data_IF_276105064564
#
_entry.id   IF_276105064564
#
_cell.length_a   1.000
_cell.length_b   1.000
_cell.length_c   1.000
_cell.angle_alpha   90.00
_cell.angle_beta   90.00
_cell.angle_gamma   90.00
#
_symmetry.space_group_name_H-M   'P 1'
#
loop_
_entity.id
_entity.type
_entity.pdbx_description
1 polymer ?
#
# COMPACT_ATOMS: atom_id res chain seq x y z
N UNK A 1 5.59 14.54 10.02
CA UNK A 1 6.21 13.23 10.50
C UNK A 1 6.45 12.70 9.15
N UNK A 2 8.35 12.30 9.42
CA UNK A 2 9.08 11.73 8.36
C UNK A 2 8.67 10.24 7.87
N UNK A 3 8.54 10.15 6.29
CA UNK A 3 8.69 8.37 5.93
C UNK A 3 10.04 8.14 6.18
N UNK A 4 9.83 6.53 6.28
CA UNK A 4 10.95 5.56 6.55
C UNK A 4 12.07 5.68 5.54
N UNK A 5 11.75 6.16 4.04
CA UNK A 5 12.67 5.77 3.00
C UNK A 5 13.11 7.34 3.10
N UNK A 6 12.66 8.41 3.30
CA UNK A 6 13.07 10.22 4.09
C UNK A 6 14.35 9.88 4.83
N UNK A 7 13.71 9.22 6.32
CA UNK A 7 14.40 9.04 7.13
C UNK A 7 15.96 7.96 6.65
N UNK A 8 15.69 7.02 6.15
CA UNK A 8 17.11 6.23 5.76
C UNK A 8 17.93 6.55 5.04
N UNK A 9 17.11 7.78 3.97
CA UNK A 9 18.33 8.81 3.07
C UNK A 9 18.57 9.66 4.08
N UNK A 10 18.21 10.45 5.14
CA UNK A 10 18.67 11.91 5.64
C UNK A 10 19.59 11.31 6.88
N UNK A 11 19.54 10.02 7.40
CA UNK A 11 19.94 9.39 8.03
C UNK A 11 21.58 9.33 7.58
N UNK A 12 21.41 8.26 6.76
CA UNK A 12 22.57 8.27 5.62
C UNK A 12 23.53 9.66 5.76
N UNK A 13 22.97 10.56 5.24
CA UNK A 13 23.92 12.15 5.11
C UNK A 13 24.17 12.67 6.44
N UNK A 14 23.08 12.22 7.67
CA UNK A 14 23.91 12.84 8.93
C UNK A 14 24.83 12.42 9.42
N UNK A 15 24.76 10.86 9.12
CA UNK A 15 25.86 9.74 9.54
C UNK A 15 27.66 9.41 9.57
N UNK A 16 26.84 9.90 7.82
CA UNK A 16 28.36 9.98 6.96
C UNK A 16 29.28 11.62 7.42
N UNK A 17 28.68 12.71 7.82
CA UNK A 17 29.32 13.73 7.72
C UNK A 17 29.96 13.83 6.61
N UNK A 18 29.90 13.88 5.34
CA UNK A 18 30.30 13.85 4.02
C UNK A 18 31.84 12.89 4.10
N UNK A 19 31.89 11.70 4.95
CA UNK A 19 33.06 11.11 4.96
C UNK A 19 32.10 9.76 4.26
N UNK A 20 33.39 8.88 3.39
CA UNK A 20 32.74 7.57 3.32
C UNK A 20 32.05 7.05 4.27
N UNK A 21 30.72 6.02 4.29
CA UNK A 21 29.97 5.36 5.11
C UNK A 21 29.05 4.10 4.70
N UNK A 22 29.08 3.42 5.57
CA UNK A 22 28.57 1.97 4.87
C UNK A 22 27.21 1.88 5.79
N UNK A 23 26.43 1.77 5.33
CA UNK A 23 24.83 1.05 6.16
C UNK A 23 24.32 0.13 5.73
N UNK A 24 24.67 -0.79 6.45
CA UNK A 24 24.11 -2.18 6.44
C UNK A 24 22.43 -2.23 6.56
N UNK A 25 21.98 -2.84 5.64
CA UNK A 25 20.49 -2.84 5.86
C UNK A 25 19.97 -4.48 5.12
N UNK A 26 19.52 -5.32 6.30
CA UNK A 26 19.05 -6.91 6.04
C UNK A 26 18.21 -7.19 4.95
N UNK A 27 18.25 -6.58 3.79
CA UNK A 27 16.94 -6.79 2.72
C UNK A 27 17.74 -8.02 2.37
N UNK A 28 16.38 -8.49 2.24
CA UNK A 28 16.14 -10.32 1.38
C UNK A 28 16.03 -9.87 0.40
N UNK A 29 16.00 -10.72 -1.52
CA UNK A 29 15.52 -10.78 -2.55
C UNK A 29 14.16 -11.30 -2.57
N UNK A 30 14.46 -12.21 -1.86
CA UNK A 30 13.29 -12.99 -1.79
C UNK A 30 11.66 -12.40 -1.06
N UNK A 31 11.88 -11.38 -0.56
CA UNK A 31 10.96 -10.75 0.48
C UNK A 31 9.66 -9.73 -0.73
N UNK A 32 10.42 -9.40 -1.87
CA UNK A 32 9.67 -8.44 -2.60
C UNK A 32 10.44 -8.53 -4.10
N UNK A 33 9.82 -8.36 -5.07
CA UNK A 33 10.24 -7.80 -6.27
C UNK A 33 11.15 -6.34 -6.45
N UNK A 34 10.44 -5.51 -5.45
CA UNK A 34 11.55 -4.29 -5.24
C UNK A 34 12.45 -4.67 -4.56
N UNK A 35 12.90 -5.48 -3.43
CA UNK A 35 13.99 -6.05 -2.68
C UNK A 35 14.84 -6.42 -3.89
N UNK A 36 14.52 -7.17 -4.28
CA UNK A 36 15.18 -7.89 -6.19
C UNK A 36 15.58 -7.17 -7.02
N UNK A 37 14.67 -6.11 -7.54
CA UNK A 37 15.84 -5.08 -8.04
C UNK A 37 16.26 -4.36 -7.82
N UNK A 38 16.41 -3.86 -6.61
CA UNK A 38 17.13 -3.18 -5.71
C UNK A 38 18.78 -3.67 -5.46
N UNK A 39 18.86 -4.64 -6.10
CA UNK A 39 19.66 -5.36 -5.85
C UNK A 39 20.07 -5.95 -7.38
N UNK A 40 19.45 -5.85 -8.19
CA UNK A 40 19.65 -6.80 -9.55
C UNK A 40 19.73 -5.55 -10.44
N UNK A 41 19.54 -4.69 -10.53
CA UNK A 41 19.57 -3.16 -10.91
C UNK A 41 20.87 -2.70 -11.13
N UNK A 42 21.27 -2.93 -13.32
CA UNK A 42 22.78 -2.54 -13.70
C UNK A 42 22.50 -1.25 -13.82
N UNK A 43 22.23 -0.10 -13.35
CA UNK A 43 21.91 1.37 -14.07
C UNK A 43 22.67 1.96 -12.65
N UNK A 44 22.76 1.21 -11.55
CA UNK A 44 22.33 1.63 -10.24
C UNK A 44 24.17 1.76 -10.04
N UNK A 45 24.94 2.76 -9.07
CA UNK A 45 26.16 2.99 -8.89
C UNK A 45 26.54 2.13 -7.81
N UNK A 46 27.46 0.98 -7.80
CA UNK A 46 27.51 0.21 -6.87
C UNK A 46 29.04 0.99 -5.43
N UNK A 47 29.64 0.14 -5.25
CA UNK A 47 30.82 0.26 -4.35
C UNK A 47 32.05 -0.25 -5.35
N UNK A 48 31.79 -1.55 -5.26
CA UNK A 48 33.06 -2.18 -6.96
C UNK A 48 32.36 -2.90 -7.76
N UNK A 49 32.54 -3.44 -8.99
CA UNK A 49 31.67 -4.13 -10.00
C UNK A 49 31.40 -5.67 -9.58
N UNK A 50 32.36 -6.25 -8.79
CA UNK A 50 31.84 -7.61 -7.95
C UNK A 50 31.25 -7.71 -6.74
N UNK A 51 30.56 -6.58 -6.52
CA UNK A 51 29.65 -6.19 -5.54
C UNK A 51 28.14 -5.90 -5.83
N UNK A 52 27.48 -6.29 -6.91
CA UNK A 52 26.12 -6.21 -6.61
C UNK A 52 24.98 -5.74 -5.52
N UNK A 53 25.51 -6.20 -4.41
CA UNK A 53 24.52 -5.59 -3.33
C UNK A 53 25.04 -4.40 -3.04
N UNK A 54 25.44 -3.40 -3.51
CA UNK A 54 25.66 -2.37 -2.87
C UNK A 54 25.43 -1.42 -3.50
N UNK A 55 24.75 -0.13 -3.02
CA UNK A 55 23.97 0.71 -3.66
C UNK A 55 24.25 2.08 -3.09
N UNK A 56 25.21 3.19 -3.81
CA UNK A 56 25.48 4.46 -3.02
C UNK A 56 24.28 5.41 -3.51
N UNK A 57 24.12 5.91 -2.05
CA UNK A 57 22.92 7.09 -1.89
C UNK A 57 23.29 7.98 -2.10
N UNK A 58 22.39 8.92 -2.44
CA UNK A 58 21.65 10.11 -3.31
C UNK A 58 22.71 10.93 -2.99
N UNK A 59 23.78 11.47 -1.87
CA UNK A 59 24.57 12.36 -1.74
C UNK A 59 25.68 11.90 -2.11
N UNK A 60 26.16 10.58 -2.15
CA UNK A 60 27.40 9.97 -2.54
C UNK A 60 28.45 9.56 -1.68
N UNK A 61 27.98 10.12 -0.40
CA UNK A 61 29.01 9.69 1.15
C UNK A 61 28.98 8.35 1.27
N UNK A 62 27.58 7.80 0.98
CA UNK A 62 27.54 6.76 1.85
C UNK A 62 26.82 5.38 0.52
N UNK A 63 27.42 4.38 1.08
CA UNK A 63 26.80 2.80 0.35
C UNK A 63 25.80 2.49 1.57
N UNK A 64 24.68 1.78 0.38
CA UNK A 64 23.81 0.69 1.14
C UNK A 64 24.49 -0.45 0.44
N UNK A 65 24.39 -1.30 1.96
CA UNK A 65 25.16 -2.61 1.68
C UNK A 65 24.35 -3.75 2.27
N UNK A 66 23.54 -4.63 1.69
CA UNK A 66 22.82 -5.47 1.55
C UNK A 66 23.56 -7.03 2.04
N UNK A 67 23.99 -7.75 2.91
CA UNK A 67 25.29 -8.38 3.24
C UNK A 67 24.13 -9.92 3.02
N UNK A 68 22.93 -9.96 3.57
CA UNK A 68 22.51 -11.08 3.35
C UNK A 68 21.41 -11.40 1.84
N UNK A 69 21.57 -11.13 1.12
CA UNK A 69 20.34 -10.40 -0.03
C UNK A 69 19.74 -11.31 -0.52
N UNK A 70 20.25 -12.83 -0.56
CA UNK A 70 20.67 -13.94 -1.28
C UNK A 70 19.62 -14.98 0.44
N UNK A 71 19.57 -14.58 1.41
CA UNK A 71 19.12 -15.39 2.35
C UNK A 71 17.93 -15.49 1.62
N UNK A 72 17.22 -16.89 1.54
CA UNK A 72 15.73 -17.23 1.80
C UNK A 72 15.57 -17.20 3.73
N UNK A 73 14.25 -16.86 3.50
CA UNK A 73 13.10 -17.38 5.01
C UNK A 73 13.92 -18.72 5.99
N UNK A 74 13.97 -19.68 5.47
CA UNK A 74 14.83 -20.79 5.97
C UNK A 74 15.77 -20.91 6.45
N UNK A 75 16.67 -20.12 5.58
CA UNK A 75 18.36 -20.11 6.14
C UNK A 75 18.56 -18.71 7.27
N UNK A 76 17.40 -17.89 7.76
CA UNK A 76 17.28 -17.03 8.58
C UNK A 76 17.05 -17.89 10.02
N UNK A 77 15.72 -18.78 10.26
CA UNK A 77 15.50 -19.60 10.94
C UNK A 77 16.54 -20.50 11.24
N UNK A 78 17.17 -21.05 10.40
CA UNK A 78 18.55 -22.19 10.21
C UNK A 78 19.65 -21.52 10.82
N UNK A 79 19.78 -20.09 10.68
CA UNK A 79 21.02 -20.15 11.25
C UNK A 79 20.72 -19.15 12.81
N UNK A 80 19.42 -19.02 13.64
CA UNK A 80 19.13 -19.10 14.67
C UNK A 80 18.75 -20.38 15.21
N UNK A 81 18.68 -21.49 14.91
CA UNK A 81 18.73 -22.62 15.60
C UNK A 81 20.04 -23.52 15.56
N UNK A 82 20.86 -23.20 14.99
CA UNK A 82 22.15 -23.34 14.99
C UNK A 82 22.88 -22.67 16.07
N UNK A 83 22.90 -21.01 15.95
CA UNK A 83 23.92 -20.53 16.43
C UNK A 83 23.15 -20.28 18.37
N UNK A 84 21.86 -20.39 18.40
CA UNK A 84 21.28 -20.24 19.80
C UNK A 84 21.48 -18.41 19.95
N UNK A 85 21.60 -17.58 18.97
CA UNK A 85 21.48 -16.62 19.33
C UNK A 85 20.30 -15.69 19.51
N UNK A 86 20.14 -14.57 20.12
CA UNK A 86 18.57 -14.40 20.17
C UNK A 86 18.25 -13.71 19.15
N UNK A 87 16.18 -14.25 19.45
CA UNK A 87 15.74 -13.05 18.43
C UNK A 87 14.97 -12.56 19.49
N UNK A 88 14.09 -11.88 18.89
CA UNK A 88 12.66 -11.18 19.01
C UNK A 88 11.57 -11.92 19.36
N UNK A 89 11.23 -12.15 21.12
CA UNK A 89 10.00 -13.43 21.57
C UNK A 89 8.72 -13.19 20.97
N UNK A 90 8.35 -12.33 20.29
CA UNK A 90 7.27 -12.19 19.59
C UNK A 90 7.11 -12.68 18.51
N UNK A 91 8.64 -13.52 18.05
CA UNK A 91 8.20 -14.54 16.94
C UNK A 91 7.85 -16.37 17.31
N UNK A 92 9.00 -16.25 18.82
CA UNK A 92 8.05 -17.21 19.06
C UNK A 92 6.22 -17.54 19.82
N UNK A 93 5.87 -16.24 19.83
CA UNK A 93 4.22 -16.04 20.12
C UNK A 93 3.88 -15.99 18.70
N UNK A 94 4.30 -16.23 17.79
CA UNK A 94 3.82 -16.26 16.53
C UNK A 94 3.55 -17.59 15.95
N UNK A 95 4.72 -18.34 16.12
CA UNK A 95 4.99 -19.53 15.75
C UNK A 95 3.65 -20.64 16.41
N UNK A 96 4.14 -19.87 17.87
CA UNK A 96 2.67 -20.47 18.88
C UNK A 96 1.53 -20.43 19.06
N UNK A 97 1.06 -19.16 18.06
CA UNK A 97 -0.14 -19.26 17.71
C UNK A 97 -0.33 -19.93 16.26
N UNK A 98 0.20 -20.05 15.74
CA UNK A 98 0.51 -21.10 14.22
C UNK A 98 0.84 -20.72 13.02
N UNK A 99 1.12 -19.13 13.17
CA UNK A 99 1.79 -18.58 11.87
C UNK A 99 2.31 -18.84 10.97
N UNK A 100 2.45 -19.26 9.84
CA UNK A 100 3.67 -19.55 8.54
C UNK A 100 4.90 -18.27 9.19
N UNK A 101 6.26 -19.04 8.85
CA UNK A 101 7.07 -18.46 8.86
C UNK A 101 7.00 -17.25 7.98
N UNK A 102 6.43 -17.44 7.12
CA UNK A 102 6.63 -16.45 5.81
C UNK A 102 5.47 -15.09 5.74
N UNK A 103 5.14 -15.38 6.60
CA UNK A 103 3.80 -14.75 7.50
C UNK A 103 4.24 -13.44 9.06
N UNK A 104 5.45 -14.49 9.46
CA UNK A 104 5.94 -13.55 10.76
C UNK A 104 6.51 -12.09 10.63
N UNK A 105 6.07 -11.42 10.04
CA UNK A 105 6.16 -9.77 9.89
C UNK A 105 5.71 -8.87 11.08
N UNK A 106 6.96 -8.40 11.77
CA UNK A 106 6.73 -7.09 12.52
C UNK A 106 6.98 -5.52 11.98
N UNK A 107 5.78 -4.68 11.58
CA UNK A 107 5.88 -3.36 10.89
C UNK A 107 4.27 -2.83 11.41
N UNK A 108 4.08 -1.90 10.90
CA UNK A 108 3.05 -0.67 11.08
C UNK A 108 1.61 -1.65 10.61
N UNK A 109 0.60 -1.81 11.85
CA UNK A 109 -0.18 -2.71 11.39
C UNK A 109 -1.18 -2.53 10.46
N UNK A 110 -1.17 -1.43 10.07
CA UNK A 110 -2.55 -0.94 8.92
C UNK A 110 -1.89 -0.65 7.48
N UNK A 111 -0.59 -1.08 7.49
CA UNK A 111 -0.27 -1.35 5.70
C UNK A 111 -1.33 -2.35 4.99
N UNK A 112 -1.30 -2.82 3.59
CA UNK A 112 -1.61 -3.44 3.23
C UNK A 112 -1.35 -4.75 3.29
N UNK A 113 0.01 -5.15 3.30
CA UNK A 113 0.53 -6.38 3.51
C UNK A 113 0.54 -7.01 5.19
N UNK A 114 0.18 -6.16 5.94
CA UNK A 114 0.15 -6.17 7.88
C UNK A 114 -1.26 -5.93 8.56
N UNK A 115 -2.13 -5.43 7.21
CA UNK A 115 -3.63 -5.64 7.67
C UNK A 115 -3.85 -6.94 8.18
N UNK A 116 -3.71 -8.08 7.41
CA UNK A 116 -3.83 -8.99 7.35
C UNK A 116 -3.51 -10.04 8.67
N UNK A 117 -2.51 -9.89 9.49
CA UNK A 117 -2.03 -9.72 10.71
C UNK A 117 -2.69 -9.43 12.05
N UNK A 118 -3.91 -8.27 11.66
CA UNK A 118 -4.52 -7.63 12.88
C UNK A 118 -4.38 -8.06 14.18
N UNK A 119 -5.32 -9.63 12.92
CA UNK A 119 -5.90 -10.63 14.65
C UNK A 119 -4.97 -10.89 15.49
N UNK A 120 -4.07 -10.90 15.25
CA UNK A 120 -2.59 -11.90 15.94
C UNK A 120 -2.59 -10.70 17.08
N UNK A 121 -2.77 -9.59 16.94
CA UNK A 121 -2.47 -8.80 18.31
C UNK A 121 -3.34 -8.89 19.35
N UNK A 122 -4.69 -9.65 19.08
CA UNK A 122 -5.85 -9.38 20.38
C UNK A 122 -4.98 -10.75 21.05
N UNK A 123 -4.26 -11.81 20.24
CA UNK A 123 -3.88 -13.06 21.00
C UNK A 123 -2.29 -12.87 21.58
N UNK A 124 -1.51 -11.98 20.70
CA UNK A 124 -0.36 -11.84 21.45
C UNK A 124 0.35 -10.80 22.52
N UNK A 125 -0.09 -9.56 21.94
CA UNK A 125 -0.03 -7.71 22.82
C UNK A 125 -1.94 -7.20 23.20
N UNK A 126 -2.80 -8.20 23.81
CA UNK A 126 -4.04 -7.13 24.21
C UNK A 126 -4.01 -6.27 24.48
N UNK A 127 -3.03 -5.94 25.70
CA UNK A 127 -3.10 -4.07 26.09
C UNK A 127 -2.72 -3.74 24.54
N UNK A 128 -1.92 -3.54 23.82
CA UNK A 128 -1.48 -2.78 22.06
C UNK A 128 -3.21 -3.23 21.96
N UNK A 129 -3.74 -4.26 21.49
CA UNK A 129 -4.80 -3.91 21.06
C UNK A 129 -6.10 -3.47 21.54
N UNK A 130 -6.02 -3.66 22.44
CA UNK A 130 -7.10 -2.22 23.35
C UNK A 130 -7.09 -0.90 22.83
N UNK A 131 -5.70 -0.51 22.93
CA UNK A 131 -4.85 0.78 23.21
C UNK A 131 -5.42 1.01 21.46
N UNK A 132 -5.31 0.44 20.21
CA UNK A 132 -5.40 0.50 19.03
C UNK A 132 -7.12 0.60 18.14
N UNK A 133 -7.44 -0.22 19.57
CA UNK A 133 -9.29 -0.18 19.45
C UNK A 133 -9.91 1.44 19.79
N UNK A 134 -9.42 1.60 20.58
CA UNK A 134 -9.71 3.21 21.24
C UNK A 134 -8.82 4.10 20.20
N UNK A 135 -8.04 4.20 19.71
CA UNK A 135 -7.59 5.30 18.53
C UNK A 135 -7.62 5.18 17.08
N UNK A 136 -7.74 4.48 16.97
CA UNK A 136 -7.93 3.86 15.27
C UNK A 136 -9.51 3.43 15.03
N UNK A 137 -10.33 4.13 13.93
CA UNK A 137 -11.49 3.91 13.54
C UNK A 137 -10.94 2.40 12.67
N UNK A 138 -11.76 1.37 13.21
CA UNK A 138 -11.63 0.31 11.73
C UNK A 138 -10.65 -0.92 12.03
N UNK A 139 -10.60 0.17 13.60
CA UNK A 139 -8.85 -1.79 13.31
C UNK A 139 -9.57 -2.79 13.99
N UNK A 140 -11.20 -3.03 14.52
CA UNK A 140 -11.55 -4.18 14.81
C UNK A 140 -12.15 -4.50 13.50
N UNK A 141 -12.54 -4.07 12.87
CA UNK A 141 -12.86 -4.52 11.41
C UNK A 141 -11.62 -5.32 10.57
N UNK A 142 -10.54 -4.48 10.60
CA UNK A 142 -9.10 -5.13 9.94
C UNK A 142 -8.96 -6.21 10.43
N UNK A 143 -8.95 -6.45 12.25
CA UNK A 143 -8.88 -7.54 12.71
C UNK A 143 -9.95 -8.70 12.51
N UNK A 144 -10.97 -8.35 12.08
CA UNK A 144 -12.21 -9.54 11.79
C UNK A 144 -11.60 -9.90 10.56
N UNK A 145 -11.84 -8.85 9.28
CA UNK A 145 -11.87 -9.44 7.90
C UNK A 145 -10.98 -9.20 7.06
N UNK A 146 -9.48 -8.51 7.45
CA UNK A 146 -8.57 -8.69 6.57
C UNK A 146 -7.70 -9.75 6.34
N UNK A 147 -7.75 -10.80 7.10
CA UNK A 147 -7.11 -12.03 7.18
C UNK A 147 -7.37 -13.26 6.45
N UNK A 148 -9.39 -12.91 6.24
CA UNK A 148 -9.92 -14.00 5.66
C UNK A 148 -10.67 -13.86 3.83
N UNK A 149 -10.80 -14.71 3.30
CA UNK A 149 -10.93 -14.89 2.05
C UNK A 149 -12.68 -14.41 1.78
N UNK A 150 -12.69 -13.11 1.96
CA UNK A 150 -13.93 -12.55 2.22
C UNK A 150 -14.18 -11.30 1.22
N UNK A 151 -15.97 -10.90 1.07
CA UNK A 151 -16.28 -9.95 0.40
C UNK A 151 -16.01 -8.69 0.96
N UNK A 152 -15.73 -8.33 2.09
CA UNK A 152 -15.44 -7.10 2.61
C UNK A 152 -14.45 -5.67 2.09
N UNK A 153 -13.18 -6.49 1.60
CA UNK A 153 -12.57 -5.56 1.25
C UNK A 153 -12.44 -5.50 -0.32
N UNK A 154 -13.44 -6.37 -1.10
CA UNK A 154 -13.37 -6.51 -2.50
C UNK A 154 -12.17 -6.39 -3.20
N UNK A 155 -11.22 -7.74 -2.70
CA UNK A 155 -9.65 -7.92 -3.34
C UNK A 155 -9.80 -9.53 -4.47
N UNK A 156 -11.32 -10.02 -4.62
CA UNK A 156 -11.27 -11.38 -5.68
C UNK A 156 -12.66 -11.37 -6.06
N UNK A 157 -13.47 -10.66 -5.35
CA UNK A 157 -14.62 -10.74 -5.17
C UNK A 157 -15.79 -9.59 -4.95
N UNK A 158 -16.40 -9.06 -5.80
CA UNK A 158 -17.41 -7.64 -5.04
C UNK A 158 -18.63 -8.02 -5.08
N UNK A 159 -19.20 -7.94 -4.52
CA UNK A 159 -20.83 -7.49 -3.90
C UNK A 159 -21.40 -6.52 -4.23
N UNK A 160 -22.13 -6.28 -4.50
CA UNK A 160 -23.58 -5.28 -5.20
C UNK A 160 -24.98 -5.11 -4.85
N UNK A 161 -25.68 -4.99 -3.89
CA UNK A 161 -27.00 -4.65 -3.88
C UNK A 161 -27.83 -5.17 -5.36
N UNK A 162 -28.64 -6.49 -5.67
CA UNK A 162 -28.72 -6.55 -7.08
C UNK A 162 -29.81 -5.50 -7.55
N UNK A 163 -30.18 -4.47 -6.79
CA UNK A 163 -31.23 -3.49 -7.92
C UNK A 163 -30.24 -2.10 -7.91
N UNK A 164 -28.56 -2.06 -7.49
CA UNK A 164 -27.91 -1.17 -8.41
C UNK A 164 -27.10 -1.85 -9.45
N UNK A 165 -26.78 -0.68 -10.18
CA UNK A 165 -26.33 -0.65 -11.45
C UNK A 165 -24.37 -0.56 -10.48
N UNK A 166 -23.36 -0.91 -10.96
CA UNK A 166 -22.35 -0.67 -10.73
C UNK A 166 -21.86 0.95 -10.34
N UNK A 167 -22.31 1.62 -11.04
CA UNK A 167 -22.43 3.42 -11.42
C UNK A 167 -23.06 3.74 -10.17
N UNK A 168 -24.59 3.41 -10.27
CA UNK A 168 -25.38 4.02 -8.82
C UNK A 168 -24.45 3.09 -7.24
N UNK A 169 -24.00 1.98 -7.61
CA UNK A 169 -23.16 0.92 -6.23
C UNK A 169 -22.10 2.10 -5.55
N UNK A 170 -21.39 2.81 -7.28
CA UNK A 170 -20.02 3.62 -6.74
C UNK A 170 -20.33 4.65 -6.12
N UNK A 171 -21.55 5.38 -6.47
CA UNK A 171 -21.73 6.80 -5.99
C UNK A 171 -22.42 6.60 -4.86
N UNK A 172 -23.47 5.22 -4.05
CA UNK A 172 -23.61 5.05 -3.02
C UNK A 172 -22.59 5.26 -1.96
N UNK A 173 -21.31 4.19 -3.07
CA UNK A 173 -19.97 4.30 -1.37
C UNK A 173 -19.48 5.42 -1.31
N UNK A 174 -19.52 6.34 -2.34
CA UNK A 174 -18.70 7.81 -2.05
C UNK A 174 -19.61 8.69 -1.36
N UNK A 175 -20.90 8.39 -1.15
CA UNK A 175 -22.02 9.23 -0.42
C UNK A 175 -22.13 8.72 1.32
N UNK A 176 -21.68 7.41 1.30
CA UNK A 176 -21.65 6.72 2.98
C UNK A 176 -20.40 7.48 3.78
N UNK A 177 -19.08 7.52 2.96
CA UNK A 177 -17.74 7.54 3.16
C UNK A 177 -17.27 9.06 3.71
N UNK A 178 -16.28 9.28 4.48
CA UNK A 178 -16.37 10.96 4.94
C UNK A 178 -15.71 12.16 3.92
N UNK A 179 -16.65 13.20 4.16
CA UNK A 179 -16.80 13.93 2.60
C UNK A 179 -14.96 14.20 2.31
N UNK A 180 -14.16 14.56 2.99
CA UNK A 180 -13.30 14.59 2.70
C UNK A 180 -12.55 13.53 1.91
N UNK A 181 -12.51 12.42 2.37
CA UNK A 181 -12.11 11.14 1.73
C UNK A 181 -13.15 10.95 0.40
N UNK A 182 -14.21 10.86 0.55
CA UNK A 182 -15.19 11.20 -0.57
C UNK A 182 -14.43 11.98 -2.09
N UNK A 183 -14.25 13.09 -1.48
CA UNK A 183 -13.99 14.75 -2.61
C UNK A 183 -12.93 14.13 -3.01
N UNK A 184 -11.40 13.21 -2.16
CA UNK A 184 -10.76 13.07 -3.09
C UNK A 184 -10.73 11.69 -4.28
N UNK A 185 -11.81 10.75 -3.47
CA UNK A 185 -11.78 9.67 -4.42
C UNK A 185 -12.48 10.03 -5.82
N UNK A 186 -13.37 11.58 -5.74
CA UNK A 186 -14.45 12.26 -6.81
C UNK A 186 -13.33 12.92 -7.56
N UNK A 187 -12.29 13.32 -6.92
CA UNK A 187 -11.15 13.99 -7.92
C UNK A 187 -10.74 12.59 -8.78
N UNK A 188 -10.04 12.12 -7.94
CA UNK A 188 -9.48 10.99 -9.12
C UNK A 188 -10.23 10.24 -10.32
N UNK A 189 -11.26 9.62 -9.82
CA UNK A 189 -12.68 9.00 -10.53
C UNK A 189 -12.77 9.98 -11.82
N UNK A 190 -13.07 11.34 -11.20
CA UNK A 190 -13.48 12.19 -12.54
C UNK A 190 -12.12 12.66 -13.70
N UNK A 191 -10.71 12.68 -13.14
CA UNK A 191 -9.60 12.25 -14.18
C UNK A 191 -9.55 11.51 -14.70
N UNK A 192 -10.26 10.16 -14.06
CA UNK A 192 -10.06 8.79 -14.91
C UNK A 192 -11.21 8.53 -15.83
N UNK A 193 -12.30 9.32 -15.63
CA UNK A 193 -13.36 9.38 -16.76
C UNK A 193 -13.43 10.22 -17.95
N UNK A 194 -12.59 11.60 -17.53
CA UNK A 194 -12.37 12.50 -18.75
C UNK A 194 -11.41 12.24 -20.02
N UNK A 195 -10.25 11.18 -19.29
CA UNK A 195 -9.54 10.71 -19.74
C UNK A 195 -9.56 9.50 -20.82
N UNK A 196 -10.71 8.84 -20.40
CA UNK A 196 -11.53 8.03 -21.42
C UNK A 196 -12.37 8.64 -22.27
N UNK A 197 -13.31 9.91 -21.91
CA UNK A 197 -13.98 10.47 -22.72
C UNK A 197 -13.37 11.04 -24.18
N UNK A 198 -12.05 11.47 -23.47
CA UNK A 198 -10.84 12.48 -24.37
C UNK A 198 -10.63 11.24 -25.54
N UNK A 199 -10.45 9.73 -25.17
CA UNK A 199 -9.68 8.92 -26.05
C UNK A 199 -11.35 7.91 -27.18
N UNK A 200 -11.91 8.84 -26.80
CA UNK A 200 -13.69 8.48 -27.74
C UNK A 200 -14.20 7.42 -27.04
N UNK A 201 -14.54 6.91 -25.83
CA UNK A 201 -15.13 6.07 -24.75
C UNK A 201 -16.18 7.85 -23.74
N UNK A 202 -17.22 7.92 -24.47
CA UNK A 202 -17.69 8.82 -23.91
C UNK A 202 -18.46 8.61 -22.19
N UNK A 203 -18.55 7.48 -22.13
CA UNK A 203 -19.29 6.56 -21.15
C UNK A 203 -18.11 5.26 -20.76
N UNK A 204 -18.05 4.89 -19.42
CA UNK A 204 -17.08 3.44 -19.42
C UNK A 204 -18.45 2.77 -18.97
N UNK A 205 -17.93 0.97 -19.68
CA UNK A 205 -19.32 0.43 -19.57
C UNK A 205 -19.45 -0.17 -18.05
N UNK A 206 -20.50 -1.11 -17.78
CA UNK A 206 -20.70 -1.48 -15.90
C UNK A 206 -19.34 -2.44 -15.90
N UNK A 207 -18.87 -3.19 -16.34
CA UNK A 207 -18.96 -3.95 -16.68
C UNK A 207 -17.54 -4.50 -17.70
N UNK A 208 -16.50 -4.98 -17.51
CA UNK A 208 -15.65 -5.49 -19.10
C UNK A 208 -14.77 -7.26 -18.09
N UNK A 209 -14.58 -8.09 -19.67
CA UNK A 209 -13.57 -9.15 -19.16
C UNK A 209 -12.31 -8.32 -18.51
N UNK A 210 -11.72 -8.96 -17.37
CA UNK A 210 -10.99 -9.37 -16.66
C UNK A 210 -10.60 -7.63 -15.78
N UNK A 211 -11.47 -7.17 -16.10
CA UNK A 211 -11.68 -5.34 -14.90
C UNK A 211 -11.34 -5.22 -13.47
N UNK A 212 -11.41 -6.41 -13.08
CA UNK A 212 -11.17 -6.49 -11.70
C UNK A 212 -9.29 -6.92 -11.64
N UNK A 213 -8.84 -7.32 -12.54
CA UNK A 213 -7.33 -8.04 -13.04
C UNK A 213 -6.12 -7.24 -12.48
N UNK A 214 -5.14 -6.85 -12.64
CA UNK A 214 -3.99 -6.14 -12.87
C UNK A 214 -3.55 -5.00 -13.61
N UNK A 215 -4.58 -5.11 -15.01
CA UNK A 215 -4.24 -4.79 -16.29
C UNK A 215 -5.89 -3.50 -15.76
N UNK A 216 -5.37 -2.18 -16.59
CA UNK A 216 -6.19 -1.15 -16.25
C UNK A 216 -7.42 -1.41 -17.40
N UNK A 217 -8.42 -2.16 -17.16
CA UNK A 217 -9.52 -1.56 -17.93
C UNK A 217 -10.76 -1.16 -17.64
N UNK A 218 -11.26 0.11 -17.95
CA UNK A 218 -12.13 0.78 -17.31
C UNK A 218 -13.60 0.40 -17.29
N UNK A 219 -13.91 0.22 -16.10
CA UNK A 219 -15.14 -0.11 -15.62
C UNK A 219 -15.73 0.83 -14.60
N UNK A 220 -16.97 0.94 -13.81
CA UNK A 220 -17.71 1.01 -12.93
C UNK A 220 -17.69 0.10 -11.89
N UNK A 221 -17.49 -1.16 -11.67
CA UNK A 221 -16.75 -2.53 -11.11
C UNK A 221 -15.81 -1.97 -10.55
N UNK A 222 -14.57 -2.06 -11.90
CA UNK A 222 -13.11 -1.05 -11.21
C UNK A 222 -13.09 -0.18 -10.03
N UNK A 223 -13.87 0.79 -10.86
CA UNK A 223 -13.98 2.01 -9.44
C UNK A 223 -14.65 1.63 -8.53
N UNK A 224 -15.51 0.94 -7.74
CA UNK A 224 -16.38 -0.25 -7.07
C UNK A 224 -14.97 -0.77 -6.41
N UNK A 225 -14.42 -1.63 -7.07
CA UNK A 225 -12.83 -2.57 -6.30
C UNK A 225 -12.25 -1.48 -5.96
N UNK A 226 -11.70 -0.47 -6.13
CA UNK A 226 -10.73 0.85 -5.52
C UNK A 226 -11.18 1.59 -3.95
N UNK A 227 -12.69 1.68 -4.29
CA UNK A 227 -13.12 2.23 -3.43
C UNK A 227 -13.00 1.31 -1.98
N UNK A 228 -13.75 0.11 -2.42
CA UNK A 228 -13.60 -1.10 -0.94
C UNK A 228 -12.55 -1.58 -0.34
N UNK A 229 -11.77 -1.54 -1.78
CA UNK A 229 -10.00 -1.88 -1.01
C UNK A 229 -9.30 -0.51 -0.19
N UNK A 230 -9.97 0.06 -0.36
CA UNK A 230 -9.72 2.02 0.33
C UNK A 230 -8.41 1.63 -0.50
N UNK A 231 -8.00 1.91 -1.90
CA UNK A 231 -6.96 2.25 -2.36
C UNK A 231 -6.79 3.89 -2.65
N UNK A 232 -6.53 4.33 -2.04
CA UNK A 232 -6.75 5.66 -1.28
C UNK A 232 -6.14 6.21 -2.74
N UNK A 233 -4.87 5.51 -3.11
CA UNK A 233 -4.28 6.98 -4.33
C UNK A 233 -4.49 6.58 -5.73
N UNK A 234 -5.83 5.50 -5.83
CA UNK A 234 -6.42 4.83 -7.24
C UNK A 234 -5.28 4.23 -7.64
N UNK A 235 -4.46 3.61 -7.43
CA UNK A 235 -2.73 2.81 -7.56
C UNK A 235 -3.88 1.69 -9.18
N UNK A 236 -5.00 1.15 -8.97
CA UNK A 236 -5.94 0.37 -9.43
C UNK A 236 -6.34 1.18 -10.94
N UNK A 237 -6.63 2.70 -11.17
CA UNK A 237 -6.73 3.47 -12.20
C UNK A 237 -5.63 4.30 -12.47
N UNK A 238 -4.74 3.51 -12.39
CA UNK A 238 -3.14 3.96 -12.82
C UNK A 238 -3.06 5.40 -12.36
N UNK A 239 -3.36 5.53 -10.72
CA UNK A 239 -2.87 6.96 -10.67
C UNK A 239 -1.43 6.69 -9.51
N UNK A 240 -0.40 7.70 -9.79
CA UNK A 240 0.61 7.23 -8.73
C UNK A 240 0.46 8.81 -7.27
N UNK A 241 0.72 8.52 -6.01
CA UNK A 241 0.53 9.28 -4.76
C UNK A 241 1.25 10.81 -5.64
N UNK A 242 0.48 11.57 -5.19
CA UNK A 242 0.73 12.80 -4.85
C UNK A 242 1.74 13.38 -4.09
N UNK A 243 2.73 13.91 -4.22
CA UNK A 243 3.46 14.55 -3.18
C UNK A 243 2.86 15.26 -2.36
N UNK A 244 2.82 15.45 -0.71
CA UNK A 244 2.53 16.08 0.30
C UNK A 244 2.20 17.47 -0.08
N UNK A 245 3.09 18.28 -0.16
CA UNK A 245 3.68 19.76 -0.75
C UNK A 245 2.52 20.32 -1.28
N UNK A 246 1.78 19.37 -2.62
CA UNK A 246 1.30 19.76 -3.07
C UNK A 246 0.03 19.15 -3.40
N UNK A 247 -0.60 18.02 -2.33
CA UNK A 247 -1.85 17.95 -2.36
C UNK A 247 -2.96 18.66 -2.29
N UNK A 248 -2.94 19.59 -1.30
CA UNK A 248 -3.80 20.81 -1.35
C UNK A 248 -4.35 21.44 -2.38
N UNK A 249 -2.82 22.07 -3.04
CA UNK A 249 -3.16 22.24 -4.41
C UNK A 249 -3.75 21.61 -5.86
N UNK A 250 -3.11 20.39 -5.48
CA UNK A 250 -3.93 19.24 -6.66
C UNK A 250 -5.69 19.64 -6.37
N UNK A 251 -6.08 18.98 -5.20
CA UNK A 251 -7.20 18.80 -4.53
C UNK A 251 -7.92 20.45 -5.45
N UNK A 252 -7.58 21.38 -5.15
CA UNK A 252 -8.19 22.53 -5.20
C UNK A 252 -8.65 22.61 -6.99
N UNK A 253 -7.67 22.78 -7.61
CA UNK A 253 -7.32 21.86 -8.86
C UNK A 253 -8.54 21.64 -9.14
N UNK A 254 -8.49 20.26 -8.94
CA UNK A 254 -9.11 18.95 -9.37
C UNK A 254 -10.81 19.20 -9.08
N UNK A 255 -11.22 20.21 -8.06
CA UNK A 255 -12.01 20.50 -7.58
C UNK A 255 -12.84 21.52 -9.24
N UNK A 256 -12.17 22.21 -8.74
CA UNK A 256 -12.54 23.26 -9.97
C UNK A 256 -12.38 22.62 -11.39
N UNK A 257 -11.86 22.05 -12.33
CA UNK A 257 -12.28 21.47 -13.20
C UNK A 257 -12.94 20.19 -13.18
N UNK A 258 -13.90 19.89 -12.04
CA UNK A 258 -14.50 18.70 -11.73
C UNK A 258 -15.70 19.51 -12.72
N UNK A 259 -16.03 20.88 -11.81
CA UNK A 259 -17.57 21.37 -12.04
C UNK A 259 -17.16 21.95 -13.65
N UNK A 260 -16.06 22.30 -14.47
CA UNK A 260 -15.93 22.68 -15.31
C UNK A 260 -16.09 21.50 -16.48
N UNK A 261 -16.08 20.12 -16.04
CA UNK A 261 -16.08 18.79 -17.09
C UNK A 261 -17.78 18.54 -16.76
N UNK A 262 -18.63 19.23 -15.57
CA UNK A 262 -19.65 18.48 -15.06
C UNK A 262 -19.41 16.83 -14.49
N UNK A 263 -18.50 16.60 -14.24
CA UNK A 263 -18.55 15.37 -13.72
C UNK A 263 -18.15 15.07 -12.24
N UNK A 264 -18.95 14.22 -11.26
CA UNK A 264 -19.35 14.06 -10.12
C UNK A 264 -19.23 15.23 -9.93
N UNK A 265 -20.09 16.60 -9.51
CA UNK A 265 -20.31 18.00 -9.48
C UNK A 265 -20.71 17.43 -8.33
N UNK A 266 -21.75 17.30 -7.98
CA UNK A 266 -22.64 17.27 -6.70
C UNK A 266 -22.67 16.48 -5.30
N UNK A 267 -22.74 17.12 -4.66
CA UNK A 267 -23.06 16.44 -3.07
C UNK A 267 -24.38 16.10 -3.01
N UNK A 268 -25.01 16.31 -3.56
CA UNK A 268 -26.64 16.39 -3.11
C UNK A 268 -27.58 16.09 -3.67
N UNK A 269 -27.34 14.65 -4.93
CA UNK A 269 -27.98 13.79 -5.77
C UNK A 269 -28.00 12.65 -4.83
N UNK A 270 -28.69 12.82 -3.22
CA UNK A 270 -29.09 11.58 -2.94
C UNK A 270 -30.09 10.71 -3.49
N UNK A 271 -29.65 9.64 -3.52
CA UNK A 271 -30.12 8.38 -4.53
C UNK A 271 -31.70 8.31 -3.58
N UNK A 272 -33.11 8.13 -4.16
CA UNK A 272 -34.13 8.60 -3.44
C UNK A 272 -34.37 6.93 -3.15
#
# INVERSE_FOLDING_TARGET
GMTFEQFVRDFADWFSEKRPAAMLVGIRSDESYNRFAAIANSHKLRFADDKPWTTLAPKGHTWYIYPIYDWKTADIWTWFAKTGKPCNPLYNLMYQAGVPPRYMRICEPFGPEQRQGLWLYHVIEPERWAAMCARVSGVLSGGIYAGQDNHFYGHRKILKPDHLNWEEYALLLLHSMPEVTAEHYRNKIAVYLQWYKKKGMNTIPQTQQGDIGSRDIPSWRRICKVLLNNDYWCRALSFSPTKPKNYQRYNERMKAKRQEWGILCNTDSQPK
#
